data_IF_318760999475
#
_entry.id   IF_318760999475
#
_cell.length_a   1.000
_cell.length_b   1.000
_cell.length_c   1.000
_cell.angle_alpha   90.00
_cell.angle_beta   90.00
_cell.angle_gamma   90.00
#
_symmetry.space_group_name_H-M   'P 1'
#
loop_
_entity.id
_entity.type
_entity.pdbx_description
1 polymer ?
#
# COMPACT_ATOMS: atom_id res chain seq x y z
N UNK A 1 -14.90 1.74 -5.34
CA UNK A 1 -13.05 2.13 -6.58
C UNK A 1 -13.20 2.98 -7.53
N UNK A 2 -13.87 3.44 -8.41
CA UNK A 2 -13.66 4.11 -9.26
C UNK A 2 -13.67 5.60 -9.19
N UNK A 3 -14.51 6.60 -7.89
CA UNK A 3 -14.10 7.77 -7.18
C UNK A 3 -12.56 7.71 -6.72
N UNK A 4 -11.66 6.63 -6.28
CA UNK A 4 -11.20 7.09 -5.79
C UNK A 4 -9.68 6.68 -7.19
N UNK A 5 -9.62 5.99 -8.60
CA UNK A 5 -9.18 6.42 -9.12
C UNK A 5 -9.08 7.71 -9.80
N UNK A 6 -10.54 8.62 -9.87
CA UNK A 6 -10.73 9.26 -10.47
C UNK A 6 -10.03 10.75 -9.86
N UNK A 7 -9.63 10.24 -8.83
CA UNK A 7 -8.91 11.50 -7.59
C UNK A 7 -7.75 10.90 -7.79
N UNK A 8 -7.20 9.88 -8.79
CA UNK A 8 -5.82 10.35 -9.16
C UNK A 8 -5.26 8.71 -8.11
N UNK A 9 -5.97 8.28 -7.29
CA UNK A 9 -5.21 6.96 -6.62
C UNK A 9 -5.14 5.34 -7.34
N UNK A 10 -4.43 5.20 -6.73
CA UNK A 10 -4.28 3.71 -7.84
C UNK A 10 -5.28 2.97 -8.20
N UNK A 11 -5.62 1.81 -9.28
CA UNK A 11 -6.51 1.30 -9.39
C UNK A 11 -5.72 -0.72 -9.19
N UNK A 12 -6.42 -0.60 -7.64
CA UNK A 12 -5.95 -1.79 -6.83
C UNK A 12 -6.88 -3.51 -7.52
N UNK A 13 -5.96 -4.28 -8.12
CA UNK A 13 -6.92 -5.46 -8.55
C UNK A 13 -7.07 -6.41 -7.64
N UNK A 14 -8.00 -7.05 -7.29
CA UNK A 14 -8.24 -8.05 -6.24
C UNK A 14 -8.01 -8.97 -7.07
N UNK A 15 -7.22 -10.12 -6.40
CA UNK A 15 -7.12 -11.36 -6.82
C UNK A 15 -8.30 -12.23 -6.35
N UNK A 16 -8.59 -12.06 -4.86
CA UNK A 16 -9.29 -12.86 -4.16
C UNK A 16 -10.73 -11.61 -3.65
N UNK A 17 -12.06 -11.98 -3.78
CA UNK A 17 -12.79 -11.34 -3.04
C UNK A 17 -13.10 -9.72 -3.34
N UNK A 18 -13.93 -9.11 -2.44
CA UNK A 18 -13.80 -7.86 -3.66
C UNK A 18 -13.56 -6.67 -2.06
N UNK A 19 -13.05 -5.60 -2.99
CA UNK A 19 -12.68 -4.50 -1.47
C UNK A 19 -13.98 -4.16 -1.21
N UNK A 20 -14.73 -4.30 0.03
CA UNK A 20 -16.16 -4.23 0.13
C UNK A 20 -16.86 -2.91 0.54
N UNK A 21 -15.59 -2.14 0.40
CA UNK A 21 -15.69 -0.49 0.70
C UNK A 21 -15.10 0.38 -0.14
N UNK A 22 -15.44 0.87 -1.00
CA UNK A 22 -15.23 1.59 -2.20
C UNK A 22 -14.50 2.47 -2.14
N UNK A 23 -14.09 3.46 -0.36
CA UNK A 23 -13.71 4.68 -0.46
C UNK A 23 -12.19 4.45 0.51
N UNK A 24 -11.26 5.63 0.67
CA UNK A 24 -9.97 5.93 0.92
C UNK A 24 -10.16 4.90 2.50
N UNK A 25 -11.04 5.36 3.24
CA UNK A 25 -10.91 4.94 4.94
C UNK A 25 -10.44 3.49 4.82
N UNK A 26 -11.88 2.56 3.75
CA UNK A 26 -11.62 1.27 3.61
C UNK A 26 -10.23 0.58 2.93
N UNK A 27 -10.00 1.61 2.36
CA UNK A 27 -8.40 0.90 1.82
C UNK A 27 -7.66 1.14 2.45
N UNK A 28 -7.28 2.17 3.52
CA UNK A 28 -6.41 2.23 4.47
C UNK A 28 -6.53 1.15 5.47
N UNK A 29 -7.74 0.94 6.03
CA UNK A 29 -8.38 0.20 6.88
C UNK A 29 -7.92 -1.67 6.53
N UNK A 30 -8.27 -1.62 5.59
CA UNK A 30 -7.84 -2.83 4.60
C UNK A 30 -6.31 -3.23 4.81
N UNK A 31 -5.60 -2.24 4.15
CA UNK A 31 -4.40 -2.55 4.04
C UNK A 31 -3.90 -2.62 5.00
N UNK A 32 -4.04 -1.63 6.65
CA UNK A 32 -3.37 -1.86 7.80
C UNK A 32 -3.43 -3.16 8.59
N UNK A 33 -4.48 -3.27 8.46
CA UNK A 33 -4.62 -4.79 8.78
C UNK A 33 -4.43 -5.98 8.20
N UNK A 34 -3.75 -6.17 6.81
CA UNK A 34 -2.99 -6.60 6.08
C UNK A 34 -1.32 -6.91 6.79
N UNK A 35 -0.92 -5.83 6.73
CA UNK A 35 0.08 -5.16 7.72
C UNK A 35 0.04 -5.82 9.39
N UNK A 36 -0.84 -5.59 9.59
CA UNK A 36 -0.64 -5.81 11.07
C UNK A 36 -0.57 -7.17 11.62
N UNK A 37 -1.33 -7.62 10.63
CA UNK A 37 -0.91 -9.28 10.71
C UNK A 37 -0.24 -9.97 10.00
N UNK A 38 1.06 -9.34 9.26
CA UNK A 38 2.11 -9.56 8.16
C UNK A 38 1.27 -10.44 7.18
N UNK A 39 0.22 -10.50 6.78
CA UNK A 39 -0.20 -10.90 5.62
C UNK A 39 -0.21 -10.01 4.14
N UNK A 40 1.35 -9.99 3.87
CA UNK A 40 2.37 -9.86 2.99
C UNK A 40 3.08 -10.53 2.12
N UNK A 41 3.06 -10.56 1.06
CA UNK A 41 4.11 -11.41 0.40
C UNK A 41 5.14 -10.77 -0.51
N UNK A 42 6.24 -11.02 -0.86
CA UNK A 42 6.84 -9.88 -2.24
C UNK A 42 6.64 -10.75 -3.47
N UNK A 43 6.19 -10.08 -4.35
CA UNK A 43 5.97 -10.90 -5.79
C UNK A 43 7.62 -10.68 -6.27
N UNK A 44 8.54 -11.36 -6.73
CA UNK A 44 9.24 -11.54 -7.80
C UNK A 44 9.53 -11.93 -9.06
N UNK A 45 10.27 -11.24 -9.86
CA UNK A 45 10.69 -11.55 -11.58
C UNK A 45 11.89 -12.53 -11.17
N UNK A 46 11.64 -13.33 -12.13
CA UNK A 46 12.79 -14.63 -12.68
C UNK A 46 14.46 -13.92 -12.44
N UNK A 47 14.76 -12.60 -11.67
CA UNK A 47 15.97 -11.67 -11.52
C UNK A 47 15.59 -11.57 -10.57
N UNK A 48 15.19 -11.83 -9.44
CA UNK A 48 14.98 -11.98 -8.06
C UNK A 48 14.50 -10.18 -7.50
N UNK A 49 14.14 -9.49 -9.13
CA UNK A 49 13.27 -7.77 -8.37
C UNK A 49 12.00 -8.17 -8.14
N UNK A 50 11.73 -7.23 -6.95
CA UNK A 50 10.73 -6.74 -6.43
C UNK A 50 9.45 -6.27 -6.80
N UNK A 51 8.64 -7.21 -7.92
CA UNK A 51 7.75 -6.02 -8.86
C UNK A 51 6.66 -5.74 -8.33
N UNK A 52 6.55 -6.22 -7.06
CA UNK A 52 4.91 -5.75 -6.48
C UNK A 52 5.07 -6.57 -4.70
N UNK A 53 3.79 -6.71 -4.08
CA UNK A 53 3.66 -6.93 -2.86
C UNK A 53 1.99 -7.46 -3.31
N UNK A 54 2.30 -8.71 -2.96
CA UNK A 54 0.46 -9.62 -2.21
C UNK A 54 0.49 -9.29 -1.06
N UNK A 55 -0.95 -8.65 -0.72
CA UNK A 55 -1.17 -8.36 0.50
C UNK A 55 -2.96 -9.08 0.50
N UNK A 56 -3.43 -9.69 1.79
CA UNK A 56 -4.75 -10.25 2.23
C UNK A 56 -4.85 -9.67 3.29
N UNK A 57 -6.46 -9.92 3.62
CA UNK A 57 -7.06 -10.16 4.81
C UNK A 57 -7.35 -11.46 5.52
N UNK A 58 -7.64 -12.30 6.87
CA UNK A 58 -8.29 -13.58 7.28
C UNK A 58 -9.86 -12.82 8.01
N UNK A 59 -10.18 -13.98 7.75
CA UNK A 59 -11.64 -13.99 8.84
C UNK A 59 -11.58 -15.78 9.33
N UNK A 60 -11.81 -15.63 10.68
CA UNK A 60 -11.67 -17.11 10.79
C UNK A 60 -10.43 -18.04 10.60
N UNK A 61 -9.47 -17.67 10.14
CA UNK A 61 -8.63 -18.55 9.32
C UNK A 61 -8.77 -18.56 7.48
N UNK A 62 -9.96 -18.27 7.29
CA UNK A 62 -9.99 -18.16 5.69
C UNK A 62 -9.87 -16.49 5.22
N UNK A 63 -9.15 -16.60 3.79
CA UNK A 63 -8.79 -15.23 3.24
C UNK A 63 -10.36 -14.55 2.85
N UNK A 64 -10.61 -13.31 3.24
CA UNK A 64 -11.65 -13.01 2.59
C UNK A 64 -11.29 -11.77 1.71
N UNK A 65 -10.21 -10.82 1.70
CA UNK A 65 -10.26 -10.63 0.32
C UNK A 65 -8.28 -10.97 -0.01
N UNK A 66 -7.62 -10.71 -1.29
CA UNK A 66 -6.41 -10.30 -1.63
C UNK A 66 -6.32 -9.72 -2.93
N UNK A 67 -5.27 -8.45 -2.95
CA UNK A 67 -4.64 -8.08 -3.73
C UNK A 67 -3.46 -7.95 -4.37
N UNK A 68 -3.05 -7.68 -5.79
CA UNK A 68 -1.33 -7.43 -5.87
C UNK A 68 -1.00 -6.31 -6.05
N UNK A 69 -0.41 -5.60 -5.37
CA UNK A 69 0.35 -4.16 -5.67
C UNK A 69 1.29 -3.64 -6.23
N UNK A 70 1.50 -3.95 -7.82
CA UNK A 70 2.58 -3.34 -8.25
C UNK A 70 3.76 -2.34 -7.28
N UNK A 71 5.25 -2.26 -7.77
CA UNK A 71 5.65 -1.08 -6.96
C UNK A 71 5.53 0.18 -7.59
N UNK A 72 4.80 -0.03 -8.99
CA UNK A 72 4.27 1.73 -9.32
C UNK A 72 2.87 1.68 -8.58
N UNK A 73 1.82 1.12 -8.19
CA UNK A 73 1.02 1.59 -7.50
C UNK A 73 0.97 1.68 -6.27
N UNK A 74 2.38 0.89 -5.40
CA UNK A 74 2.81 1.57 -3.96
C UNK A 74 3.20 2.84 -4.03
N UNK A 75 4.21 3.19 -4.99
CA UNK A 75 5.00 4.36 -5.49
C UNK A 75 3.70 5.73 -5.13
N UNK A 76 2.53 5.12 -5.86
CA UNK A 76 0.93 6.21 -6.21
C UNK A 76 0.83 6.09 -4.51
N UNK A 77 0.48 5.31 -4.17
CA UNK A 77 -0.25 5.43 -3.02
C UNK A 77 0.73 6.12 -1.88
N UNK A 78 2.09 5.70 -1.66
CA UNK A 78 2.84 6.23 -0.54
C UNK A 78 2.54 7.99 -1.28
N UNK A 79 2.78 8.47 -1.97
CA UNK A 79 2.75 9.86 -2.62
C UNK A 79 1.33 10.68 -2.38
N UNK A 80 0.04 9.77 -2.74
CA UNK A 80 -1.09 10.10 -2.05
C UNK A 80 -1.42 10.59 -0.91
N UNK A 81 -0.82 9.47 -0.19
CA UNK A 81 -0.83 9.49 1.29
C UNK A 81 -0.18 11.21 1.86
N UNK A 82 1.41 11.38 1.39
CA UNK A 82 1.86 12.47 1.32
C UNK A 82 1.04 13.91 1.59
N UNK A 83 0.35 13.45 0.22
CA UNK A 83 -0.12 14.81 -0.25
C UNK A 83 -1.73 15.21 0.79
N UNK A 84 -2.01 14.11 1.39
CA UNK A 84 -3.66 13.92 2.33
C UNK A 84 -2.71 14.59 3.02
N UNK A 85 -1.09 14.69 3.55
CA UNK A 85 -0.87 15.43 4.51
C UNK A 85 -0.39 16.81 4.80
N UNK A 86 -0.71 17.49 3.45
CA UNK A 86 -0.29 18.35 3.49
C UNK A 86 0.86 19.13 3.68
N UNK A 87 1.92 17.99 3.43
CA UNK A 87 2.89 18.23 2.74
C UNK A 87 3.34 18.06 1.71
N UNK A 88 3.08 19.26 1.06
CA UNK A 88 3.48 19.82 -0.43
C UNK A 88 4.97 19.20 -1.20
N UNK A 89 5.21 18.70 -1.89
CA UNK A 89 6.07 17.68 -2.24
C UNK A 89 7.53 19.03 -2.79
N UNK A 90 7.02 20.41 -2.41
CA UNK A 90 8.12 21.01 -2.31
C UNK A 90 8.81 20.96 -1.31
N UNK A 91 8.75 20.19 0.13
CA UNK A 91 8.96 20.41 1.16
C UNK A 91 9.80 19.04 1.43
N UNK A 92 9.70 18.02 -0.01
CA UNK A 92 10.47 16.93 0.86
C UNK A 92 11.99 16.52 -0.13
N UNK A 93 12.12 18.13 -0.75
CA UNK A 93 13.28 18.90 -1.22
C UNK A 93 14.41 18.19 0.45
N UNK A 94 15.24 17.40 0.05
CA UNK A 94 16.06 16.80 1.48
C UNK A 94 15.18 15.63 2.14
N UNK A 95 15.09 14.64 1.88
CA UNK A 95 15.03 13.54 2.61
C UNK A 95 16.07 12.33 2.07
N UNK A 96 17.34 12.85 2.72
CA UNK A 96 18.28 11.76 2.24
C UNK A 96 18.38 10.75 3.43
N UNK A 97 18.02 9.34 2.88
CA UNK A 97 17.78 7.97 2.99
C UNK A 97 18.87 7.50 3.50
N UNK A 98 19.85 8.63 4.38
CA UNK A 98 20.94 7.64 4.33
C UNK A 98 20.93 7.68 6.33
N UNK A 99 20.19 8.52 7.10
CA UNK A 99 20.53 8.45 8.31
C UNK A 99 19.02 8.51 9.39
N UNK A 100 18.37 6.97 9.48
CA UNK A 100 18.01 7.05 10.65
C UNK A 100 18.65 6.86 12.07
N UNK A 101 19.17 8.03 12.23
CA UNK A 101 20.11 7.77 13.27
C UNK A 101 18.96 7.42 14.76
N UNK A 102 19.24 5.92 15.26
CA UNK A 102 18.32 5.18 16.56
C UNK A 102 19.21 5.85 17.19
N UNK A 103 18.67 6.63 18.53
CA UNK A 103 19.29 7.23 19.68
C UNK A 103 19.26 5.83 20.48
N UNK A 104 20.85 5.03 20.69
CA UNK A 104 20.78 4.49 22.01
C UNK A 104 20.42 4.68 22.91
N UNK A 105 19.69 4.45 23.92
CA UNK A 105 19.22 4.54 25.34
C UNK A 105 20.20 3.24 25.81
#
# INVERSE_FOLDING_TARGET
>A
MQELVDRGWPSIRTTLGALQEDNLRSLVRMLRNSIAHCNVEFVSWADAQITGLKVWNTHRGHKTWQAELEVSQLRLLVLKFIDLFGIGLKQLGTVNCRTLDIPQS
#
